data_IF_788762342580
#
_entry.id   IF_788762342580
#
_cell.length_a   1.000
_cell.length_b   1.000
_cell.length_c   1.000
_cell.angle_alpha   90.00
_cell.angle_beta   90.00
_cell.angle_gamma   90.00
#
_symmetry.space_group_name_H-M   'P 1'
#
loop_
_entity.id
_entity.type
_entity.pdbx_description
1 polymer ?
#
# COMPACT_ATOMS: atom_id res chain seq x y z
N UNK A 1 -20.36 2.30 11.80
CA UNK A 1 -20.23 2.85 10.89
C UNK A 1 -21.13 4.66 11.07
N UNK A 2 -22.61 3.49 11.03
CA UNK A 2 -23.90 5.08 10.47
C UNK A 2 -23.43 5.78 12.05
N UNK A 3 -23.65 4.96 13.13
CA UNK A 3 -23.80 5.95 14.68
C UNK A 3 -22.92 6.57 14.72
N UNK A 4 -21.37 6.23 14.27
CA UNK A 4 -20.07 6.98 14.24
C UNK A 4 -20.54 8.68 13.57
N UNK A 5 -21.11 8.48 12.35
CA UNK A 5 -21.35 9.69 11.05
C UNK A 5 -22.67 10.24 11.99
N UNK A 6 -23.31 10.11 11.96
CA UNK A 6 -24.67 10.87 12.66
C UNK A 6 -24.08 11.14 13.97
N UNK A 7 -23.36 10.47 15.07
CA UNK A 7 -23.23 11.48 16.06
C UNK A 7 -21.57 12.59 15.71
N UNK A 8 -21.52 12.77 14.83
CA UNK A 8 -20.56 14.07 13.94
C UNK A 8 -20.78 14.52 12.80
N UNK A 9 -22.29 14.75 12.22
CA UNK A 9 -23.08 14.77 11.45
C UNK A 9 -22.60 16.61 11.59
N UNK A 10 -22.75 17.32 12.98
CA UNK A 10 -23.17 18.54 12.69
C UNK A 10 -21.55 18.97 13.49
N UNK A 11 -20.64 18.22 13.41
CA UNK A 11 -19.17 18.97 13.50
C UNK A 11 -18.53 20.10 12.50
N UNK A 12 -18.68 20.79 13.31
CA UNK A 12 -18.20 22.05 12.77
C UNK A 12 -16.25 22.05 12.62
N UNK A 13 -16.06 22.77 11.69
CA UNK A 13 -14.41 22.62 11.29
C UNK A 13 -13.18 22.52 12.64
N UNK A 14 -13.58 23.38 13.61
CA UNK A 14 -12.89 23.61 14.77
C UNK A 14 -12.71 22.42 15.53
N UNK A 15 -14.09 21.47 15.10
CA UNK A 15 -13.69 19.47 15.81
C UNK A 15 -13.16 19.06 15.56
N UNK A 16 -13.53 19.00 13.81
CA UNK A 16 -11.98 18.47 13.05
C UNK A 16 -10.84 19.27 13.68
N UNK A 17 -10.38 20.22 13.72
CA UNK A 17 -9.04 20.93 13.81
C UNK A 17 -8.56 20.51 14.78
N UNK A 18 -9.56 20.70 16.31
CA UNK A 18 -9.29 19.60 17.34
C UNK A 18 -8.50 18.37 17.79
N UNK A 19 -9.37 17.59 16.44
CA UNK A 19 -9.07 15.86 16.34
C UNK A 19 -7.51 15.84 16.06
N UNK A 20 -6.87 14.64 17.06
CA UNK A 20 -5.70 14.04 16.19
C UNK A 20 -6.03 12.85 15.99
N UNK A 21 -5.88 12.59 14.59
CA UNK A 21 -5.78 11.72 14.01
C UNK A 21 -3.97 11.15 13.76
N UNK A 22 -4.37 9.72 14.21
CA UNK A 22 -2.59 8.60 13.87
C UNK A 22 -3.37 7.06 13.01
N UNK A 23 -2.15 7.04 12.57
CA UNK A 23 -2.43 5.48 11.84
C UNK A 23 -0.86 4.98 11.32
N UNK A 24 -1.19 3.88 11.49
CA UNK A 24 0.03 2.74 10.59
C UNK A 24 0.31 2.87 9.57
N UNK A 25 1.39 3.15 8.64
CA UNK A 25 1.87 2.88 7.64
C UNK A 25 3.26 2.12 7.34
N UNK A 26 2.99 1.37 6.32
CA UNK A 26 4.34 0.52 5.94
C UNK A 26 4.60 1.42 4.78
N UNK A 27 6.09 1.49 4.80
CA UNK A 27 6.45 2.33 3.56
C UNK A 27 7.71 0.88 2.84
N UNK A 28 7.92 0.67 2.11
CA UNK A 28 8.49 -0.55 1.17
C UNK A 28 9.54 0.13 0.38
N UNK A 29 10.64 -0.45 0.30
CA UNK A 29 11.90 0.30 -1.00
C UNK A 29 11.32 -0.68 -2.52
N UNK A 30 11.10 -1.82 -2.00
CA UNK A 30 10.33 -2.03 -3.43
C UNK A 30 8.68 -2.06 -3.16
N UNK A 31 8.30 -1.21 -4.42
CA UNK A 31 7.35 -0.84 -4.50
C UNK A 31 6.01 -1.83 -4.70
N UNK A 32 5.08 -1.22 -4.50
CA UNK A 32 3.97 -2.21 -4.21
C UNK A 32 3.11 -2.82 -5.24
N UNK A 33 3.32 -4.06 -5.16
CA UNK A 33 2.88 -5.02 -6.28
C UNK A 33 3.06 -4.70 -7.74
N UNK A 34 4.61 -4.63 -8.34
CA UNK A 34 4.86 -4.73 -9.62
C UNK A 34 4.93 -6.24 -9.97
N UNK A 35 3.41 -6.32 -10.41
CA UNK A 35 3.33 -7.76 -11.23
C UNK A 35 3.86 -7.01 -12.95
N UNK A 36 4.50 -7.51 -13.24
CA UNK A 36 5.14 -6.77 -15.10
C UNK A 36 3.88 -7.78 -15.63
N UNK A 37 3.69 -7.08 -16.39
CA UNK A 37 2.79 -7.73 -17.86
C UNK A 37 4.01 -8.12 -18.83
N UNK A 38 3.92 -9.45 -19.02
CA UNK A 38 4.71 -10.37 -19.61
C UNK A 38 3.85 -10.94 -20.88
N UNK A 39 4.16 -10.71 -22.15
CA UNK A 39 3.79 -11.15 -23.21
C UNK A 39 4.62 -12.48 -24.05
N UNK A 40 4.31 -13.66 -23.69
CA UNK A 40 5.34 -14.72 -23.56
C UNK A 40 4.92 -15.82 -24.32
N UNK A 41 5.28 -16.67 -25.41
CA UNK A 41 5.06 -17.98 -25.64
C UNK A 41 4.82 -19.33 -24.87
N UNK A 42 4.33 -20.44 -24.79
CA UNK A 42 4.61 -21.26 -23.71
C UNK A 42 6.06 -22.11 -23.57
N UNK A 43 7.01 -21.75 -24.49
CA UNK A 43 8.28 -21.76 -24.90
C UNK A 43 8.98 -20.86 -24.26
N UNK A 44 8.71 -19.70 -23.90
CA UNK A 44 9.62 -18.62 -23.61
C UNK A 44 9.25 -18.67 -21.73
N UNK A 45 8.66 -19.11 -21.42
CA UNK A 45 8.22 -19.59 -19.73
C UNK A 45 9.61 -19.65 -18.80
N UNK A 46 10.55 -19.85 -19.34
CA UNK A 46 12.11 -19.73 -18.76
C UNK A 46 12.73 -18.54 -18.78
N UNK A 47 12.65 -17.83 -20.45
CA UNK A 47 13.38 -16.65 -20.96
C UNK A 47 13.31 -15.32 -19.78
N UNK A 48 14.74 -15.24 -19.66
CA UNK A 48 15.46 -14.48 -18.46
C UNK A 48 14.41 -12.86 -18.58
N UNK A 49 13.92 -12.41 -19.63
CA UNK A 49 12.99 -11.03 -20.42
C UNK A 49 12.18 -11.44 -19.97
N UNK A 50 11.26 -13.12 -19.81
CA UNK A 50 9.92 -13.03 -18.96
C UNK A 50 9.96 -13.34 -17.72
N UNK A 51 10.84 -13.39 -16.57
CA UNK A 51 10.79 -14.00 -15.45
C UNK A 51 11.03 -12.79 -14.74
N UNK A 52 10.10 -12.35 -13.90
CA UNK A 52 10.10 -11.02 -12.50
C UNK A 52 11.37 -11.54 -12.11
N UNK A 53 12.46 -11.28 -11.09
CA UNK A 53 13.38 -11.44 -10.36
C UNK A 53 12.67 -11.34 -9.36
N UNK A 54 12.04 -12.32 -8.59
CA UNK A 54 11.62 -12.06 -7.02
C UNK A 54 12.99 -12.60 -6.61
N UNK A 55 13.59 -11.08 -6.08
CA UNK A 55 14.41 -10.84 -5.04
C UNK A 55 13.93 -10.75 -3.69
N UNK A 56 14.20 -12.48 -3.10
CA UNK A 56 13.79 -12.81 -1.52
C UNK A 56 15.72 -12.46 -1.13
N UNK A 57 15.93 -10.96 -0.42
CA UNK A 57 16.41 -10.46 0.65
C UNK A 57 16.49 -9.28 0.71
N UNK A 58 15.73 -8.17 0.36
CA UNK A 58 16.14 -7.12 0.09
C UNK A 58 14.87 -5.98 0.17
N UNK A 59 13.47 -6.68 0.62
CA UNK A 59 13.09 -6.03 0.53
C UNK A 59 12.65 -5.28 2.17
N UNK A 60 13.43 -4.24 2.68
CA UNK A 60 12.97 -3.16 3.53
C UNK A 60 11.90 -2.23 3.48
N UNK A 61 11.26 -3.02 4.25
CA UNK A 61 9.59 -2.68 5.07
C UNK A 61 9.78 -1.66 6.02
N UNK A 62 9.92 -0.35 6.27
CA UNK A 62 9.81 0.06 7.62
C UNK A 62 8.36 0.67 7.96
N UNK A 63 7.66 0.25 9.30
CA UNK A 63 6.48 0.61 9.45
C UNK A 63 6.57 1.60 10.67
N UNK A 64 5.75 3.09 10.04
CA UNK A 64 6.07 3.75 10.33
C UNK A 64 4.42 3.93 11.31
N UNK A 65 4.41 4.87 12.75
CA UNK A 65 3.51 5.61 13.04
C UNK A 65 3.33 6.88 13.33
N UNK A 66 2.02 7.56 12.99
CA UNK A 66 2.05 8.89 13.64
C UNK A 66 0.65 9.70 13.41
#
# INVERSE_FOLDING_TARGET
RVQWCEARLHWTYDDWFRTIWTDESTFNTAGFGHRPWVLRTPAEEYHPDCIDETWESGRQGVMIWG
#
